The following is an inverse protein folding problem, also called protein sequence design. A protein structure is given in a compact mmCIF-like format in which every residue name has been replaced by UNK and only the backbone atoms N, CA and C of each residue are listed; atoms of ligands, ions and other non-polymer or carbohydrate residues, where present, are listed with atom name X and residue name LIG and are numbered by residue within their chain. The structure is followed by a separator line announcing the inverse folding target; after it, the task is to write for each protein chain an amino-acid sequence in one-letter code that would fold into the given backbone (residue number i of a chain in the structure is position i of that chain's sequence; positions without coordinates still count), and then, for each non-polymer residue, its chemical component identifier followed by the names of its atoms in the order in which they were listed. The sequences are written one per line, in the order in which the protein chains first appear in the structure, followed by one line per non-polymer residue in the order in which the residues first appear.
data_IF_833279628568
#
_entry.id   IF_833279628568
#
_cell.length_a   1.000
_cell.length_b   1.000
_cell.length_c   1.000
_cell.angle_alpha   90.00
_cell.angle_beta   90.00
_cell.angle_gamma   90.00
#
_symmetry.space_group_name_H-M   'P 1'
#
loop_
_entity.id
_entity.type
_entity.pdbx_description
1 polymer ?
#
# COMPACT_ATOMS: atom_id res chain seq x y z
N UNK A 1 26.42 -15.68 2.03
CA UNK A 1 27.78 -14.91 2.44
C UNK A 1 27.99 -13.37 2.73
N UNK A 2 27.08 -12.98 2.38
CA UNK A 2 27.44 -10.97 2.16
C UNK A 2 26.24 -10.58 3.66
N UNK A 3 25.34 -11.69 4.30
CA UNK A 3 24.31 -11.63 5.48
C UNK A 3 25.67 -10.86 6.82
N UNK A 4 26.70 -11.63 7.00
CA UNK A 4 27.24 -11.25 7.94
C UNK A 4 28.44 -10.16 7.72
N UNK A 5 28.57 -9.58 6.75
CA UNK A 5 29.33 -8.18 6.67
C UNK A 5 28.62 -7.27 6.50
N UNK A 6 26.81 -7.33 5.88
CA UNK A 6 25.80 -6.28 6.15
C UNK A 6 25.23 -5.81 7.58
N UNK A 7 25.77 -5.26 8.46
CA UNK A 7 25.98 -4.61 9.90
C UNK A 7 24.45 -4.33 10.49
N UNK A 8 23.43 -3.49 8.88
CA UNK A 8 22.19 -3.03 8.85
C UNK A 8 21.94 -3.29 7.74
N UNK A 9 21.04 -3.82 7.29
CA UNK A 9 20.11 -3.70 6.10
C UNK A 9 18.47 -2.70 6.13
N UNK A 10 18.44 -2.20 5.64
CA UNK A 10 17.15 -1.38 5.95
C UNK A 10 16.14 -1.38 4.54
N UNK A 11 16.71 -1.54 3.74
CA UNK A 11 15.36 -2.02 2.31
C UNK A 11 15.88 -3.21 2.02
N UNK A 12 15.17 -3.65 1.47
CA UNK A 12 14.68 -5.22 0.92
C UNK A 12 13.64 -5.46 -0.18
N UNK A 13 14.41 -5.88 -0.91
CA UNK A 13 12.84 -5.90 -2.40
C UNK A 13 13.43 -7.10 -3.05
N UNK A 14 11.76 -7.89 -3.15
CA UNK A 14 11.59 -9.28 -3.23
C UNK A 14 11.48 -8.96 -4.90
N UNK A 15 12.24 -9.42 -5.95
CA UNK A 15 11.54 -8.96 -7.59
C UNK A 15 10.70 -10.37 -7.77
N UNK A 16 11.00 -11.52 -7.44
CA UNK A 16 10.84 -12.86 -7.67
C UNK A 16 10.50 -13.72 -6.58
N UNK A 17 9.84 -14.80 -6.74
CA UNK A 17 9.73 -15.87 -5.70
C UNK A 17 10.95 -16.20 -5.16
N UNK A 18 11.51 -16.26 -4.08
CA UNK A 18 12.89 -16.48 -3.79
C UNK A 18 12.58 -17.81 -2.95
N UNK A 19 13.26 -18.47 -3.62
CA UNK A 19 13.69 -20.04 -2.89
C UNK A 19 14.91 -19.77 -2.05
N UNK A 20 14.53 -18.86 -0.97
CA UNK A 20 15.32 -18.39 0.12
C UNK A 20 14.74 -19.02 1.56
N UNK A 21 15.56 -19.63 2.19
CA UNK A 21 15.37 -19.64 3.76
C UNK A 21 16.31 -18.97 4.69
N UNK A 22 15.98 -17.98 5.10
CA UNK A 22 16.78 -17.15 5.97
C UNK A 22 17.84 -17.75 7.22
N UNK A 23 16.97 -19.02 7.67
CA UNK A 23 17.94 -19.51 8.64
C UNK A 23 18.53 -20.07 8.45
N UNK A 24 18.93 -20.42 7.14
CA UNK A 24 20.12 -20.74 6.60
C UNK A 24 21.57 -19.96 6.51
N UNK A 25 21.40 -18.96 6.61
CA UNK A 25 22.41 -17.70 6.29
C UNK A 25 23.06 -16.84 8.12
N UNK A 26 23.73 -17.40 8.27
CA UNK A 26 24.64 -17.13 9.58
C UNK A 26 24.56 -15.64 9.59
N UNK A 27 23.70 -15.08 10.74
CA UNK A 27 24.00 -13.12 10.43
C UNK A 27 22.27 -12.58 10.33
N UNK A 28 21.80 -13.46 9.49
CA UNK A 28 20.11 -12.88 8.52
C UNK A 28 19.69 -12.41 9.65
N UNK A 29 19.51 -12.92 10.58
CA UNK A 29 18.96 -12.44 12.03
C UNK A 29 19.30 -11.18 12.25
N UNK A 30 20.19 -10.87 13.02
CA UNK A 30 21.00 -9.52 12.83
C UNK A 30 20.96 -8.43 11.98
N UNK A 31 20.92 -8.92 10.54
CA UNK A 31 20.95 -7.82 9.50
C UNK A 31 19.33 -7.78 9.37
N UNK A 32 18.54 -8.50 9.58
CA UNK A 32 16.89 -8.09 9.25
C UNK A 32 16.09 -7.56 10.40
N UNK A 33 17.01 -7.13 11.53
CA UNK A 33 16.46 -6.45 12.97
C UNK A 33 15.91 -5.32 12.54
N UNK A 34 16.96 -4.38 11.88
CA UNK A 34 16.65 -3.09 11.18
C UNK A 34 15.90 -2.93 9.66
N UNK A 35 15.72 -3.39 9.31
CA UNK A 35 14.81 -3.40 8.05
C UNK A 35 13.72 -2.52 8.39
N UNK A 36 13.47 -1.06 7.77
CA UNK A 36 12.18 -0.28 7.61
C UNK A 36 11.71 -0.02 6.61
N UNK A 37 12.30 -0.74 5.58
CA UNK A 37 11.33 -1.13 4.21
C UNK A 37 11.49 -2.44 3.90
N UNK A 38 10.44 -2.93 2.82
CA UNK A 38 10.30 -3.90 2.37
C UNK A 38 8.79 -3.81 1.25
N UNK A 39 8.89 -4.25 -0.08
CA UNK A 39 8.77 -4.53 -1.22
C UNK A 39 8.75 -6.22 -1.71
N UNK A 40 7.74 -6.68 -1.62
CA UNK A 40 8.04 -8.31 -1.93
C UNK A 40 6.69 -8.57 -2.39
N UNK A 41 6.80 -9.83 -3.32
CA UNK A 41 5.52 -10.11 -3.98
C UNK A 41 4.41 -11.11 -2.78
N UNK A 42 3.20 -11.36 -2.83
CA UNK A 42 2.12 -12.10 -2.01
C UNK A 42 2.16 -13.55 -2.30
N UNK A 43 3.12 -14.22 -3.28
CA UNK A 43 3.20 -15.49 -3.60
C UNK A 43 4.77 -15.94 -2.95
N UNK A 44 5.35 -14.87 -2.19
CA UNK A 44 6.21 -15.79 -1.71
C UNK A 44 6.05 -16.70 -0.12
N UNK A 45 7.38 -17.59 0.02
CA UNK A 45 6.56 -18.90 0.61
C UNK A 45 5.98 -18.26 2.47
N UNK A 46 5.02 -19.41 2.48
CA UNK A 46 4.39 -19.18 3.78
C UNK A 46 5.88 -18.73 5.15
N UNK A 47 6.82 -19.71 5.05
CA UNK A 47 7.89 -19.80 5.98
C UNK A 47 8.77 -18.74 6.00
N UNK A 48 9.28 -18.27 4.44
CA UNK A 48 9.96 -16.93 4.64
C UNK A 48 9.29 -15.66 5.24
N UNK A 49 7.84 -15.60 5.05
CA UNK A 49 6.91 -14.50 5.88
C UNK A 49 7.05 -14.66 7.22
N UNK A 50 6.69 -16.03 7.42
CA UNK A 50 6.82 -16.67 9.38
C UNK A 50 8.56 -16.20 9.39
N UNK A 51 9.34 -16.32 9.03
CA UNK A 51 10.98 -16.13 9.21
C UNK A 51 11.01 -14.15 9.59
N UNK A 52 10.19 -13.78 8.46
CA UNK A 52 10.25 -12.19 8.60
C UNK A 52 9.24 -11.54 10.07
N UNK A 53 8.47 -12.22 10.45
CA UNK A 53 7.69 -12.03 11.21
C UNK A 53 8.50 -12.13 12.60
N UNK A 54 9.18 -12.93 12.65
CA UNK A 54 9.76 -13.45 13.88
C UNK A 54 11.20 -12.57 14.00
N UNK A 55 11.87 -11.31 13.24
CA UNK A 55 12.57 -10.84 13.13
C UNK A 55 12.80 -9.09 12.97
N UNK A 56 11.50 -9.00 12.37
CA UNK A 56 11.70 -7.68 11.32
C UNK A 56 9.81 -6.69 11.93
N UNK A 57 10.09 -6.04 13.26
CA UNK A 57 9.69 -5.80 13.84
C UNK A 57 9.16 -3.85 13.26
N UNK A 58 10.20 -3.37 12.86
CA UNK A 58 10.33 -2.07 12.79
C UNK A 58 10.00 -1.71 11.32
N UNK A 59 9.46 -1.80 10.59
CA UNK A 59 8.94 -2.42 8.92
C UNK A 59 8.05 -0.75 9.16
N UNK A 60 8.86 0.26 8.51
CA UNK A 60 7.51 1.21 8.36
C UNK A 60 7.12 1.83 6.56
N UNK A 61 8.01 1.24 5.70
CA UNK A 61 7.28 1.06 4.41
C UNK A 61 7.30 -0.40 3.96
N UNK A 62 6.32 -0.77 3.46
CA UNK A 62 5.47 -2.32 2.69
C UNK A 62 4.69 -2.11 1.95
N UNK A 63 5.71 -2.45 0.57
CA UNK A 63 5.04 -2.33 -0.76
C UNK A 63 4.76 -3.92 -0.71
N UNK A 64 3.75 -4.31 -1.47
CA UNK A 64 3.06 -5.94 -1.71
C UNK A 64 2.70 -5.77 -3.22
N UNK A 65 3.32 -6.84 -3.93
CA UNK A 65 3.04 -7.02 -5.29
C UNK A 65 2.35 -8.23 -5.47
N UNK A 66 0.93 -8.19 -4.72
CA UNK A 66 -0.23 -9.27 -5.01
C UNK A 66 -0.31 -9.60 -6.63
N UNK A 67 -0.15 -11.00 -6.47
CA UNK A 67 -0.07 -12.27 -7.50
C UNK A 67 -1.12 -12.69 -7.18
N UNK A 68 -1.42 -13.82 -8.01
CA UNK A 68 -2.36 -15.42 -8.39
C UNK A 68 -2.58 -15.84 -6.88
N UNK A 69 -1.22 -16.16 -6.19
CA UNK A 69 -1.16 -16.95 -4.91
C UNK A 69 -1.05 -15.72 -3.76
N UNK A 70 -1.67 -15.82 -2.84
CA UNK A 70 -1.47 -14.87 -1.70
C UNK A 70 -1.32 -15.64 -0.48
N UNK A 71 0.35 -15.30 0.02
CA UNK A 71 0.08 -16.07 1.50
C UNK A 71 -0.36 -15.14 2.59
N UNK A 72 -1.02 -16.24 3.22
CA UNK A 72 -1.25 -16.33 4.82
C UNK A 72 -0.19 -15.57 5.76
N UNK A 73 1.09 -15.75 5.12
CA UNK A 73 2.14 -14.97 6.17
C UNK A 73 2.11 -13.55 6.03
N UNK A 74 1.66 -13.16 4.61
CA UNK A 74 1.74 -11.93 4.68
C UNK A 74 0.67 -10.63 5.99
N UNK A 75 -0.82 -11.30 6.37
CA UNK A 75 -1.04 -11.32 7.91
C UNK A 75 -0.30 -10.93 9.12
N UNK A 76 0.76 -12.00 9.28
CA UNK A 76 1.23 -12.16 10.50
C UNK A 76 1.97 -11.51 10.30
N UNK A 77 3.25 -10.97 9.45
CA UNK A 77 3.95 -9.99 9.22
C UNK A 77 3.47 -8.63 9.00
N UNK A 78 2.43 -8.19 8.93
CA UNK A 78 1.40 -6.91 9.35
C UNK A 78 1.66 -6.75 10.57
N UNK A 79 0.64 -7.81 10.98
CA UNK A 79 0.10 -7.69 12.73
C UNK A 79 1.64 -7.40 13.68
N UNK A 80 2.86 -7.88 13.25
CA UNK A 80 4.12 -7.46 14.14
C UNK A 80 4.32 -6.39 14.28
N UNK A 81 4.17 -5.70 12.97
CA UNK A 81 4.85 -4.27 12.82
C UNK A 81 4.81 -3.10 13.96
N UNK A 82 5.56 -2.44 14.82
CA UNK A 82 5.18 -1.61 15.90
C UNK A 82 4.85 0.00 14.81
N UNK A 83 5.61 0.24 13.59
CA UNK A 83 5.76 1.46 13.43
C UNK A 83 5.32 1.80 11.92
N UNK A 84 4.50 0.83 11.15
CA UNK A 84 4.17 0.90 9.85
C UNK A 84 3.89 2.28 9.32
N UNK A 85 4.29 2.88 8.77
CA UNK A 85 3.54 4.06 8.30
C UNK A 85 3.04 4.59 7.12
N UNK A 86 3.68 3.48 5.87
CA UNK A 86 3.02 3.44 4.57
C UNK A 86 3.19 1.84 4.14
N UNK A 87 1.97 1.68 3.37
CA UNK A 87 1.61 0.22 2.89
C UNK A 87 1.13 0.30 1.58
N UNK A 88 1.56 0.16 0.43
CA UNK A 88 0.98 0.27 -1.18
C UNK A 88 0.88 -1.26 -1.13
N UNK A 89 -0.08 -1.40 -2.09
CA UNK A 89 -0.77 -2.27 -2.94
C UNK A 89 -0.59 -2.68 -4.52
N UNK A 90 -0.07 -3.33 -4.79
CA UNK A 90 0.09 -3.53 -6.51
C UNK A 90 -0.52 -4.74 -6.91
N UNK A 91 -1.59 -4.50 -7.67
CA UNK A 91 -2.48 -4.78 -7.97
C UNK A 91 -2.14 -5.95 -9.57
N UNK A 92 -1.79 -6.71 -9.99
CA UNK A 92 -1.29 -7.87 -10.98
C UNK A 92 -1.70 -8.50 -11.87
N UNK A 93 -3.03 -9.18 -11.14
CA UNK A 93 -3.71 -10.59 -11.29
C UNK A 93 -4.98 -10.40 -11.84
N UNK A 94 -6.14 -10.50 -12.59
CA UNK A 94 -7.35 -10.51 -12.77
C UNK A 94 -7.99 -12.16 -11.75
N UNK A 95 -7.94 -12.47 -10.66
CA UNK A 95 -8.51 -12.97 -10.11
C UNK A 95 -9.26 -12.14 -8.85
N UNK A 96 -10.26 -12.79 -8.60
CA UNK A 96 -11.64 -12.50 -7.25
C UNK A 96 -10.80 -12.80 -6.38
N UNK A 97 -10.13 -12.11 -5.27
CA UNK A 97 -9.21 -12.16 -4.19
C UNK A 97 -9.86 -11.22 -3.08
N UNK A 98 -10.87 -10.20 -3.53
CA UNK A 98 -11.49 -9.55 -2.75
C UNK A 98 -11.65 -9.83 -1.49
N UNK A 99 -12.20 -10.92 -1.00
CA UNK A 99 -12.23 -11.07 0.33
C UNK A 99 -10.62 -11.63 1.08
N UNK A 100 -10.09 -12.15 0.55
CA UNK A 100 -8.18 -12.38 1.30
C UNK A 100 -7.65 -10.98 1.15
N UNK A 101 -8.34 -9.92 0.46
CA UNK A 101 -7.63 -8.63 0.47
C UNK A 101 -8.20 -7.77 1.42
N UNK A 102 -9.34 -7.58 1.36
CA UNK A 102 -9.88 -7.29 2.32
C UNK A 102 -9.88 -8.04 4.40
N UNK A 103 -9.35 -8.72 4.02
CA UNK A 103 -9.14 -9.72 5.61
C UNK A 103 -7.88 -9.26 5.79
N UNK A 104 -6.99 -9.19 4.48
CA UNK A 104 -5.28 -8.35 5.14
C UNK A 104 -5.51 -7.01 5.51
N UNK A 105 -6.37 -6.50 5.04
CA UNK A 105 -7.04 -4.88 5.35
C UNK A 105 -7.31 -4.64 6.09
N UNK A 106 -7.58 -5.64 6.98
CA UNK A 106 -8.37 -5.30 8.67
C UNK A 106 -6.78 -5.44 9.36
N UNK A 107 -6.01 -6.29 8.88
CA UNK A 107 -4.60 -6.61 9.78
C UNK A 107 -3.98 -5.05 9.71
N UNK A 108 -3.89 -4.14 8.99
CA UNK A 108 -3.04 -2.81 8.37
C UNK A 108 -3.27 -2.04 9.74
N UNK A 109 -2.19 -1.27 10.32
CA UNK A 109 -2.68 -0.30 11.26
C UNK A 109 -3.78 0.79 10.98
N UNK A 110 -4.15 1.14 11.66
CA UNK A 110 -5.02 2.56 11.56
C UNK A 110 -4.05 3.61 12.11
N UNK A 111 -2.58 3.67 12.54
CA UNK A 111 -1.62 4.40 12.04
C UNK A 111 -1.55 5.03 11.17
N UNK A 112 -1.56 4.22 10.08
CA UNK A 112 -1.02 4.59 8.86
C UNK A 112 -1.00 5.59 8.51
N UNK A 113 -0.11 6.56 7.74
CA UNK A 113 0.40 7.78 7.47
C UNK A 113 -0.15 7.97 5.56
N UNK A 114 -0.01 6.85 4.91
CA UNK A 114 0.47 6.57 3.63
C UNK A 114 -0.25 5.41 3.41
N UNK A 115 -1.04 5.06 2.16
CA UNK A 115 -2.02 4.31 1.57
C UNK A 115 -1.55 4.30 -0.17
N UNK A 116 -1.24 3.75 -0.69
CA UNK A 116 -0.94 3.81 -2.24
C UNK A 116 -1.51 1.95 -2.68
N UNK A 117 -2.54 2.55 -3.88
CA UNK A 117 -3.36 1.31 -4.34
C UNK A 117 -3.13 1.49 -5.98
N UNK A 118 -2.48 0.36 -6.81
CA UNK A 118 -2.47 0.60 -8.14
C UNK A 118 -3.09 -0.70 -8.77
N UNK A 119 -3.34 -0.74 -9.66
CA UNK A 119 -4.15 -2.18 -10.42
C UNK A 119 -4.54 -1.52 -11.58
N UNK A 120 -3.95 -2.14 -12.57
CA UNK A 120 -3.43 -2.14 -13.79
C UNK A 120 -4.92 -3.70 -14.53
N UNK A 121 -5.76 -3.86 -13.39
CA UNK A 121 -6.41 -5.13 -13.85
C UNK A 121 -7.83 -5.09 -13.13
N UNK A 122 -9.02 -6.06 -14.02
CA UNK A 122 -10.45 -6.04 -13.73
C UNK A 122 -10.69 -6.33 -12.20
N UNK A 123 -10.28 -6.48 -11.14
CA UNK A 123 -10.12 -7.03 -10.01
C UNK A 123 -9.52 -6.29 -8.70
N UNK A 124 -10.07 -5.31 -9.10
CA UNK A 124 -10.16 -3.98 -7.70
C UNK A 124 -10.81 -4.50 -6.40
N UNK A 125 -10.57 -5.02 -5.07
CA UNK A 125 -10.44 -4.41 -4.12
C UNK A 125 -11.56 -3.56 -3.66
N UNK A 126 -13.23 -3.98 -2.91
CA UNK A 126 -13.49 -2.66 -2.55
C UNK A 126 -12.97 -1.36 -1.57
N UNK A 127 -12.93 -0.34 -2.12
CA UNK A 127 -11.67 0.79 -1.62
C UNK A 127 -12.53 1.28 -0.46
N UNK A 128 -13.88 0.47 0.34
CA UNK A 128 -14.34 0.97 1.28
C UNK A 128 -14.04 0.46 2.64
N UNK A 129 -12.66 0.16 2.50
CA UNK A 129 -11.44 -0.56 3.54
C UNK A 129 -11.31 1.01 4.13
N UNK A 130 -10.77 1.89 2.93
CA UNK A 130 -10.08 3.09 3.11
C UNK A 130 -10.50 3.66 4.80
N UNK A 131 -11.89 3.56 4.52
CA UNK A 131 -12.43 4.49 5.97
C UNK A 131 -12.01 3.95 7.14
N UNK A 132 -11.21 2.92 7.26
CA UNK A 132 -11.26 2.91 8.41
C UNK A 132 -9.40 3.35 9.02
N UNK A 133 -8.94 4.18 8.00
CA UNK A 133 -7.43 5.12 8.44
C UNK A 133 -7.84 6.42 8.41
N UNK A 134 -8.24 6.46 9.76
CA UNK A 134 -8.85 7.90 10.28
C UNK A 134 -7.19 8.71 10.38
N UNK A 135 -6.21 8.52 10.60
CA UNK A 135 -4.54 8.73 10.17
C UNK A 135 -4.17 9.08 8.90
N UNK A 136 -4.87 8.85 8.24
CA UNK A 136 -4.02 8.95 6.72
C UNK A 136 -3.78 10.29 6.22
N UNK A 137 -2.98 10.29 6.11
CA UNK A 137 -2.77 11.92 5.57
C UNK A 137 -1.90 11.77 3.78
N UNK A 138 -1.84 10.87 3.12
CA UNK A 138 -1.67 10.86 1.66
C UNK A 138 -2.21 9.80 1.29
N UNK A 139 -3.11 9.88 0.68
CA UNK A 139 -3.89 8.55 -0.31
C UNK A 139 -3.39 8.99 -1.72
N UNK A 140 -2.94 7.71 -2.39
CA UNK A 140 -2.76 7.49 -3.87
C UNK A 140 -3.77 6.57 -4.49
N UNK A 141 -4.30 6.69 -5.64
CA UNK A 141 -5.01 6.00 -6.36
C UNK A 141 -4.62 5.87 -7.43
N UNK A 142 -4.20 4.60 -8.50
CA UNK A 142 -3.85 4.65 -9.48
C UNK A 142 -4.27 3.53 -10.98
N UNK A 143 -5.53 3.42 -11.55
CA UNK A 143 -6.06 2.80 -12.18
C UNK A 143 -6.49 2.98 -13.15
N UNK A 144 -5.87 1.97 -13.95
CA UNK A 144 -6.44 1.97 -15.78
C UNK A 144 -7.88 2.60 -16.09
N UNK A 145 -8.69 1.98 -15.32
CA UNK A 145 -10.06 1.90 -15.80
C UNK A 145 -10.76 2.82 -14.55
N UNK A 146 -12.20 3.44 -14.63
CA UNK A 146 -12.71 4.39 -13.87
C UNK A 146 -13.65 2.88 -12.98
N UNK A 147 -13.64 2.05 -13.56
CA UNK A 147 -14.86 1.21 -12.66
C UNK A 147 -14.21 -0.23 -11.64
N UNK A 148 -12.55 0.43 -11.88
CA UNK A 148 -11.55 -0.24 -10.74
C UNK A 148 -12.16 0.80 -9.30
N UNK A 149 -12.64 1.64 -9.40
CA UNK A 149 -12.96 2.66 -8.64
C UNK A 149 -14.20 1.89 -7.43
N UNK A 150 -14.16 0.65 -7.25
CA UNK A 150 -15.02 -0.13 -6.51
C UNK A 150 -15.56 0.31 -5.06
N UNK A 151 -16.72 -0.03 -4.96
CA UNK A 151 -17.45 1.16 -3.63
C UNK A 151 -16.91 2.81 -3.49
N UNK A 152 -16.09 3.22 -4.33
CA UNK A 152 -16.08 4.66 -3.88
C UNK A 152 -17.36 5.44 -3.31
N UNK A 153 -18.15 5.40 -3.82
CA UNK A 153 -19.14 6.36 -3.59
C UNK A 153 -19.39 6.07 -1.97
N UNK A 154 -18.98 5.01 -1.29
CA UNK A 154 -19.03 4.98 0.50
C UNK A 154 -18.05 5.86 1.16
N UNK A 155 -16.78 5.95 0.33
CA UNK A 155 -15.79 7.17 0.88
C UNK A 155 -16.21 8.36 0.37
N UNK A 156 -17.16 8.92 -0.19
CA UNK A 156 -17.71 10.36 -0.40
C UNK A 156 -17.98 10.86 0.87
N UNK A 157 -18.57 10.28 2.06
CA UNK A 157 -18.83 10.79 3.13
C UNK A 157 -17.93 10.62 4.29
N UNK A 158 -16.87 9.55 3.76
CA UNK A 158 -15.56 10.08 5.07
C UNK A 158 -15.24 10.88 5.68
N UNK A 159 -14.75 11.66 6.55
CA UNK A 159 -13.90 12.69 6.81
C UNK A 159 -12.05 12.01 7.22
N UNK A 160 -11.60 12.03 6.21
CA UNK A 160 -10.57 12.07 6.46
C UNK A 160 -9.24 13.53 7.57
N UNK A 161 -9.40 13.82 8.30
CA UNK A 161 -9.42 15.21 8.63
C UNK A 161 -7.58 15.57 8.92
N UNK A 162 -7.00 14.28 8.56
CA UNK A 162 -5.38 14.48 8.76
C UNK A 162 -5.03 14.65 7.19
N UNK A 163 -5.87 14.27 6.08
CA UNK A 163 -5.59 14.09 4.20
C UNK A 163 -5.02 15.45 4.23
N UNK A 164 -3.30 14.77 3.41
CA UNK A 164 -2.83 16.20 3.29
C UNK A 164 -2.28 16.09 1.70
N UNK A 165 -2.21 14.89 1.01
CA UNK A 165 -2.24 14.44 -0.04
C UNK A 165 -2.76 13.81 -0.82
N UNK A 166 -3.92 14.10 -2.18
CA UNK A 166 -4.27 13.34 -2.17
C UNK A 166 -3.77 13.15 -4.18
N UNK A 167 -3.67 11.85 -4.70
CA UNK A 167 -3.06 11.57 -5.82
C UNK A 167 -4.15 10.38 -6.46
N UNK A 168 -4.95 10.68 -7.17
CA UNK A 168 -5.99 9.76 -8.67
C UNK A 168 -4.70 9.94 -10.04
N UNK A 169 -4.34 8.95 -10.11
CA UNK A 169 -3.57 9.01 -11.61
C UNK A 169 -4.28 7.71 -12.24
N UNK A 170 -4.12 8.18 -13.46
CA UNK A 170 -4.85 7.49 -15.43
C UNK A 170 -6.27 7.93 -15.00
N UNK A 171 -6.77 6.64 -14.21
CA UNK A 171 -8.71 7.63 -14.27
C UNK A 171 -9.46 7.68 -13.21
N UNK A 172 -10.22 8.11 -12.86
CA UNK A 172 -10.46 8.83 -12.03
C UNK A 172 -12.51 8.48 -11.23
N UNK A 173 -12.91 8.31 -10.61
CA UNK A 173 -14.58 8.36 -10.10
C UNK A 173 -15.17 9.23 -10.51
N UNK A 174 -15.96 8.72 -11.08
CA UNK A 174 -17.13 9.77 -11.52
C UNK A 174 -17.28 10.96 -11.02
N UNK A 175 -17.44 12.26 -11.76
CA UNK A 175 -17.27 13.60 -11.34
C UNK A 175 -17.97 14.06 -9.84
N UNK A 176 -19.33 13.51 -9.85
CA UNK A 176 -19.90 13.89 -8.42
C UNK A 176 -20.05 13.14 -7.59
N UNK A 177 -18.90 11.69 -7.40
CA UNK A 177 -18.45 11.12 -6.27
C UNK A 177 -16.91 11.61 -6.26
N UNK A 178 -16.27 12.71 -6.73
CA UNK A 178 -15.05 12.97 -6.52
C UNK A 178 -15.18 14.69 -6.00
N UNK A 179 -16.09 15.00 -6.47
CA UNK A 179 -16.09 16.55 -5.70
C UNK A 179 -16.67 15.97 -4.74
N UNK A 180 -17.64 15.20 -4.12
CA UNK A 180 -18.41 15.05 -3.11
C UNK A 180 -17.44 14.62 -2.33
N UNK A 181 -15.74 14.17 -2.17
CA UNK A 181 -15.01 13.48 -1.48
C UNK A 181 -14.33 14.86 -1.09
N UNK A 182 -13.99 15.79 -2.13
CA UNK A 182 -13.18 16.75 -1.82
C UNK A 182 -14.16 17.60 -1.20
N UNK A 183 -15.08 17.92 -1.67
CA UNK A 183 -15.91 19.18 -0.05
C UNK A 183 -16.04 18.47 1.08
N UNK A 184 -15.61 17.19 1.48
CA UNK A 184 -15.56 16.80 2.94
C UNK A 184 -13.96 16.66 3.23
N UNK A 185 -13.19 16.73 2.41
CA UNK A 185 -11.57 16.18 3.06
C UNK A 185 -10.92 17.45 2.33
N UNK A 186 -11.37 18.14 1.62
CA UNK A 186 -10.35 19.25 0.72
C UNK A 186 -9.90 20.48 1.14
N UNK A 187 -10.64 20.79 2.33
CA UNK A 187 -9.83 21.66 3.29
C UNK A 187 -8.21 21.65 3.99
N UNK A 188 -7.92 20.69 4.33
CA UNK A 188 -6.95 20.09 4.69
C UNK A 188 -5.81 19.78 3.55
N UNK A 189 -6.43 19.85 2.48
CA UNK A 189 -4.93 19.15 1.26
C UNK A 189 -3.73 20.29 0.88
N UNK A 190 -3.20 19.72 0.89
CA UNK A 190 -1.65 20.94 0.23
C UNK A 190 -1.86 20.62 -1.20
N UNK A 191 -1.60 19.46 -1.64
CA UNK A 191 -1.60 18.66 -3.06
C UNK A 191 -2.61 17.55 -3.36
N UNK A 192 -2.78 18.02 -4.52
CA UNK A 192 -3.83 17.29 -5.57
C UNK A 192 -3.88 17.06 -6.21
N UNK A 193 -3.52 15.54 -6.98
CA UNK A 193 -2.57 15.26 -8.63
C UNK A 193 -4.11 14.57 -8.81
N UNK A 194 -4.77 14.89 -9.96
CA UNK A 194 -5.89 13.96 -10.75
C UNK A 194 -5.80 13.81 -12.11
N UNK A 195 -5.20 12.64 -12.81
CA UNK A 195 -5.35 12.48 -14.24
C UNK A 195 -3.79 11.82 -14.13
N UNK A 196 -3.67 11.73 -15.90
CA UNK A 196 -2.63 11.23 -16.35
C UNK A 196 -1.55 11.75 -15.57
N UNK A 197 -0.31 10.80 -14.65
CA UNK A 197 1.05 10.87 -14.71
C UNK A 197 1.91 11.47 -16.65
N UNK A 198 1.28 12.79 -16.89
CA UNK A 198 2.04 13.47 -17.88
C UNK A 198 3.85 13.67 -18.00
N UNK A 199 3.79 12.08 -18.29
CA UNK A 199 5.70 12.47 -18.85
C UNK A 199 5.36 13.82 -19.60
N UNK A 200 5.74 15.09 -19.37
CA UNK A 200 6.25 16.12 -19.79
C UNK A 200 4.90 16.80 -20.49
N UNK A 201 4.37 17.81 -19.26
CA UNK A 201 4.20 19.22 -19.30
C UNK A 201 3.49 20.40 -18.41
N UNK A 202 3.62 20.86 -17.23
CA UNK A 202 3.00 21.32 -17.01
C UNK A 202 1.77 22.09 -16.74
N UNK A 203 1.16 21.50 -15.96
CA UNK A 203 -0.74 21.23 -15.74
C UNK A 203 -0.95 21.29 -14.20
N UNK A 204 -0.07 21.49 -13.35
CA UNK A 204 -0.50 21.71 -12.49
C UNK A 204 -1.80 22.26 -12.15
N UNK A 205 -3.06 21.39 -12.26
CA UNK A 205 -4.27 21.70 -11.56
C UNK A 205 -4.12 22.61 -9.85
N UNK A 206 -3.40 23.75 -10.04
CA UNK A 206 -3.48 24.86 -8.49
C UNK A 206 -4.78 25.46 -8.49
N UNK A 207 -5.65 24.47 -8.34
CA UNK A 207 -6.81 25.00 -7.53
C UNK A 207 -6.65 25.82 -6.52
N UNK A 208 -6.38 26.79 -6.25
CA UNK A 208 -6.11 27.90 -5.45
C UNK A 208 -7.59 27.70 -4.63
N UNK A 209 -7.45 26.69 -3.44
CA UNK A 209 -8.24 26.38 -2.25
C UNK A 209 -8.28 27.70 -1.44
N UNK A 210 -9.34 28.58 -1.89
CA UNK A 210 -9.51 29.66 -0.80
C UNK A 210 -10.16 29.02 0.35
#
# INVERSE_FOLDING_TARGET
MFMKEISSLRSLTFTSVPYITFSLYPGAKDCLKNLSELRCCSNISTELFYQLSQTCYNIQSLIIEFKRIISNGIADLISVQRNLKQFDMILYDDYSMANIIFSLMSKVPKTLIKLGIYSSVYCTPSLSFIANFSNLQELELSFDLEEFFVDFEKLQYVIFSQLQVLKIWDAFPSDGLLIKFLENNGKNLKEIYIGEIEDCNDNSLNLAIS
#
